data_IF_828385486128
#
_entry.id   IF_828385486128
#
_cell.length_a   1.000
_cell.length_b   1.000
_cell.length_c   1.000
_cell.angle_alpha   90.00
_cell.angle_beta   90.00
_cell.angle_gamma   90.00
#
_symmetry.space_group_name_H-M   'P 1'
#
loop_
_entity.id
_entity.type
_entity.pdbx_description
1 polymer ?
#
# COMPACT_ATOMS: atom_id res chain seq x y z
N UNK A 1 -2.18 -4.24 8.25
CA UNK A 1 -2.98 -3.42 9.63
C UNK A 1 -3.47 -2.17 9.01
N UNK A 2 -3.85 -1.71 7.61
CA UNK A 2 -3.96 -0.62 6.72
C UNK A 2 -5.33 -0.43 6.30
N UNK A 3 -6.37 -0.86 5.75
CA UNK A 3 -7.62 -1.10 5.44
C UNK A 3 -8.23 0.19 6.67
N UNK A 4 -8.79 0.69 6.24
CA UNK A 4 -9.94 1.95 6.39
C UNK A 4 -8.80 3.17 6.73
N UNK A 5 -8.03 2.87 6.21
CA UNK A 5 -6.72 4.00 6.18
C UNK A 5 -6.56 4.97 4.48
N UNK A 6 -6.64 6.17 4.78
CA UNK A 6 -6.16 7.11 3.48
C UNK A 6 -4.49 6.49 3.15
N UNK A 7 -4.09 6.73 1.73
CA UNK A 7 -2.77 6.47 1.95
C UNK A 7 -1.95 7.56 2.19
N UNK A 8 -1.93 8.59 2.38
CA UNK A 8 -1.21 9.56 3.40
C UNK A 8 -1.15 9.29 4.86
N UNK A 9 -1.70 8.64 5.57
CA UNK A 9 -1.91 8.49 6.68
C UNK A 9 -1.24 6.39 7.13
N UNK A 10 -1.16 6.26 6.03
CA UNK A 10 -0.04 5.15 5.84
C UNK A 10 1.18 5.07 6.02
N UNK A 11 1.71 4.72 7.54
CA UNK A 11 3.25 4.95 7.38
C UNK A 11 4.14 3.42 6.45
N UNK A 12 5.03 3.66 5.85
CA UNK A 12 5.68 2.64 5.37
C UNK A 12 7.41 2.75 5.28
N UNK A 13 8.08 1.86 5.25
CA UNK A 13 9.35 2.24 5.79
C UNK A 13 10.54 2.92 4.19
N UNK A 14 10.91 3.86 4.43
CA UNK A 14 11.91 4.44 3.55
C UNK A 14 12.36 3.68 2.30
N UNK A 15 12.53 4.06 1.48
CA UNK A 15 12.65 2.73 0.21
C UNK A 15 11.84 2.15 -0.16
N UNK A 16 10.20 2.33 0.14
CA UNK A 16 9.16 1.74 -0.30
C UNK A 16 8.38 2.88 -0.71
N UNK A 17 7.36 1.97 -1.66
CA UNK A 17 6.19 3.39 -2.34
C UNK A 17 4.86 2.68 -2.53
N UNK A 18 3.68 2.95 -2.11
CA UNK A 18 2.41 2.16 -2.60
C UNK A 18 2.25 3.18 -4.02
N UNK A 19 2.10 1.95 -4.79
CA UNK A 19 2.15 2.56 -6.70
C UNK A 19 1.25 1.97 -7.47
N UNK A 20 0.00 0.87 -6.76
CA UNK A 20 -1.25 0.74 -7.08
C UNK A 20 -2.06 0.44 -6.25
N UNK A 21 -3.58 0.68 -6.15
CA UNK A 21 -4.25 -0.66 -5.91
C UNK A 21 -5.62 -1.13 -6.43
N UNK A 22 -5.32 -2.49 -6.57
CA UNK A 22 -6.16 -2.89 -7.08
C UNK A 22 -7.63 -3.60 -6.38
N UNK A 23 -9.29 -2.97 -6.63
CA UNK A 23 -10.34 -3.36 -6.09
C UNK A 23 -11.31 -3.31 -7.24
N UNK A 24 -11.29 -4.83 -7.09
CA UNK A 24 -12.72 -5.23 -7.90
C UNK A 24 -12.23 -5.31 -9.31
N UNK A 25 -10.75 -5.51 -9.75
CA UNK A 25 -10.21 -5.90 -10.68
C UNK A 25 -9.59 -4.96 -11.64
N UNK A 26 -10.22 -3.51 -11.11
CA UNK A 26 -9.56 -2.44 -11.35
C UNK A 26 -8.53 -1.80 -10.80
N UNK A 27 -7.45 -1.61 -11.99
CA UNK A 27 -6.42 -0.51 -11.23
C UNK A 27 -6.25 0.50 -11.19
N UNK A 28 -6.38 1.14 -9.44
CA UNK A 28 -6.12 2.26 -9.47
C UNK A 28 -4.36 2.45 -8.71
N UNK A 29 -4.20 4.13 -9.49
CA UNK A 29 -3.32 4.75 -9.23
C UNK A 29 -3.76 5.67 -8.00
N UNK A 30 -3.26 5.66 -6.83
CA UNK A 30 -3.81 5.91 -5.99
C UNK A 30 -3.10 7.50 -5.66
N UNK A 31 -4.09 8.42 -4.82
CA UNK A 31 -3.60 9.76 -4.34
C UNK A 31 -3.81 9.75 -2.93
N UNK A 32 -2.96 11.04 -2.31
CA UNK A 32 -3.31 10.78 -0.61
C UNK A 32 -4.48 10.63 -0.19
N UNK A 33 -5.71 10.42 -0.95
CA UNK A 33 -6.67 10.52 -0.40
C UNK A 33 -7.63 9.60 -0.18
N UNK A 34 -7.11 8.55 -1.26
CA UNK A 34 -7.58 7.38 -1.84
C UNK A 34 -7.28 6.46 -0.54
N UNK A 35 -8.87 5.83 -0.10
CA UNK A 35 -8.75 5.06 1.29
C UNK A 35 -8.58 3.33 0.90
N UNK A 36 -8.23 2.28 1.66
CA UNK A 36 -7.93 1.62 1.20
C UNK A 36 -9.32 0.34 1.73
N UNK A 37 -9.65 -0.17 1.25
CA UNK A 37 -10.75 -1.03 0.95
C UNK A 37 -10.71 -2.36 1.65
N UNK A 38 -11.50 -3.05 2.23
CA UNK A 38 -11.26 -4.43 3.27
C UNK A 38 -11.38 -5.29 1.01
N UNK A 39 -9.92 -6.16 1.10
CA UNK A 39 -9.92 -7.12 -0.29
C UNK A 39 -9.04 -6.48 -1.08
N UNK A 40 -9.09 -5.31 -0.85
CA UNK A 40 -7.91 -4.18 -1.89
C UNK A 40 -6.55 -4.95 -1.71
N UNK A 41 -6.25 -5.20 -2.49
CA UNK A 41 -4.33 -5.76 -3.09
C UNK A 41 -3.65 -4.47 -3.11
N UNK A 42 -2.66 -4.72 -2.86
CA UNK A 42 -1.67 -3.25 -3.08
C UNK A 42 -0.82 -3.43 -3.56
N UNK A 43 -0.42 -3.21 -4.79
CA UNK A 43 1.13 -3.18 -4.99
C UNK A 43 1.87 -2.10 -4.18
N UNK A 44 3.08 -2.59 -3.73
CA UNK A 44 4.46 -1.93 -3.28
C UNK A 44 5.56 -1.80 -3.94
N UNK A 45 6.10 -1.19 -4.51
CA UNK A 45 7.72 -1.04 -4.88
C UNK A 45 8.74 -1.08 -3.74
N UNK A 46 9.21 -1.29 -3.84
CA UNK A 46 10.58 -1.48 -2.46
C UNK A 46 12.22 -1.63 -2.84
N UNK A 47 12.78 -1.58 -2.16
CA UNK A 47 14.12 -1.75 -2.69
C UNK A 47 14.48 -3.13 -1.45
N UNK A 48 15.29 -3.82 -2.38
CA UNK A 48 15.58 -5.39 -2.22
C UNK A 48 15.67 -5.65 -0.81
N UNK A 49 16.59 -4.99 0.15
CA UNK A 49 17.10 -4.66 1.57
C UNK A 49 15.67 -4.53 2.71
N UNK A 50 14.63 -3.69 2.11
CA UNK A 50 14.02 -3.55 3.24
C UNK A 50 12.42 -4.32 2.74
N UNK A 51 12.53 -4.85 1.56
CA UNK A 51 11.24 -5.81 0.93
C UNK A 51 10.10 -6.52 2.74
N UNK A 52 10.92 -7.34 3.16
CA UNK A 52 10.88 -8.54 4.37
C UNK A 52 10.24 -6.98 5.78
N UNK A 53 10.78 -5.99 5.26
CA UNK A 53 9.96 -5.05 6.74
C UNK A 53 9.10 -5.20 6.14
N UNK A 54 8.75 -4.42 5.23
CA UNK A 54 7.45 -3.82 4.06
C UNK A 54 6.44 -5.00 3.98
N UNK A 55 6.82 -6.26 3.82
CA UNK A 55 5.83 -7.07 4.16
C UNK A 55 4.86 -7.46 5.78
N UNK A 56 6.01 -7.15 6.45
CA UNK A 56 5.69 -7.42 7.97
C UNK A 56 4.79 -6.23 8.56
N UNK A 57 5.09 -4.94 7.90
CA UNK A 57 3.94 -4.03 8.49
C UNK A 57 2.90 -3.64 7.75
N UNK A 58 2.78 -4.39 6.29
CA UNK A 58 1.83 -3.90 5.88
C UNK A 58 0.50 -4.85 5.80
N UNK A 59 0.61 -6.18 5.92
CA UNK A 59 -0.19 -7.11 6.20
C UNK A 59 -0.67 -7.21 7.62
#
# INVERSE_FOLDING_TARGET
KIVGKKIKDIEHPSGSAIVAVYEHDNLIIPDPETEINVGAKILILAKRDIAEKVRKQMT
#
